data_IF_800049090744
#
_entry.id   IF_800049090744
#
_cell.length_a   1.000
_cell.length_b   1.000
_cell.length_c   1.000
_cell.angle_alpha   90.00
_cell.angle_beta   90.00
_cell.angle_gamma   90.00
#
_symmetry.space_group_name_H-M   'P 1'
#
loop_
_entity.id
_entity.type
_entity.pdbx_description
1 polymer ?
#
# COMPACT_ATOMS: atom_id res chain seq x y z
N UNK A 1 -15.52 3.10 19.38
CA UNK A 1 -14.72 3.90 18.41
C UNK A 1 -13.45 3.17 17.82
N UNK A 2 -13.66 2.88 16.37
CA UNK A 2 -12.48 2.30 15.37
C UNK A 2 -11.61 3.32 15.17
N UNK A 3 -10.25 3.17 16.01
CA UNK A 3 -9.36 3.86 16.49
C UNK A 3 -8.25 3.42 15.18
N UNK A 4 -9.04 2.48 14.10
CA UNK A 4 -7.67 2.27 13.07
C UNK A 4 -7.75 3.61 11.62
N UNK A 5 -9.11 4.18 11.29
CA UNK A 5 -9.08 4.92 10.42
C UNK A 5 -7.55 5.83 9.99
N UNK A 6 -7.59 6.61 11.24
CA UNK A 6 -6.36 7.68 11.74
C UNK A 6 -5.51 7.33 11.33
N UNK A 7 -5.02 5.82 12.07
CA UNK A 7 -3.86 5.73 12.72
C UNK A 7 -3.42 4.97 11.51
N UNK A 8 -3.35 4.64 10.64
CA UNK A 8 -3.04 3.98 9.18
C UNK A 8 -2.34 5.14 8.42
N UNK A 9 -0.65 5.20 8.02
CA UNK A 9 0.25 5.54 7.24
C UNK A 9 0.32 4.91 5.82
N UNK A 10 -0.05 3.67 6.09
CA UNK A 10 0.94 2.64 4.93
C UNK A 10 -0.49 1.60 4.50
N UNK A 11 -0.52 1.72 3.28
CA UNK A 11 -1.19 0.11 2.91
C UNK A 11 -0.60 -0.53 1.86
N UNK A 12 -0.24 -1.78 2.47
CA UNK A 12 0.22 -2.64 1.28
C UNK A 12 -0.63 -4.24 0.63
N UNK A 13 -0.35 -4.07 -0.78
CA UNK A 13 -1.41 -5.10 -0.90
C UNK A 13 0.10 -6.16 -1.53
N UNK A 14 -0.20 -7.12 -0.68
CA UNK A 14 0.56 -8.50 -1.39
C UNK A 14 0.03 -9.70 -1.65
N UNK A 15 0.21 -10.04 -2.55
CA UNK A 15 -0.47 -11.44 -3.51
C UNK A 15 0.73 -12.37 -2.94
N UNK A 16 -0.05 -13.87 -2.92
CA UNK A 16 0.79 -14.89 -2.61
C UNK A 16 0.72 -15.55 -3.98
N UNK A 17 2.25 -16.41 -4.32
CA UNK A 17 2.32 -16.67 -5.27
C UNK A 17 3.07 -18.10 -5.17
N UNK A 18 3.37 -19.16 -6.81
CA UNK A 18 3.71 -20.26 -6.28
C UNK A 18 5.43 -20.02 -5.74
N UNK A 19 6.19 -18.84 -5.93
CA UNK A 19 7.30 -18.46 -5.54
C UNK A 19 7.27 -17.76 -4.01
N UNK A 20 6.43 -17.65 -3.64
CA UNK A 20 6.03 -16.62 -2.32
C UNK A 20 5.32 -15.58 -2.33
N UNK A 21 5.84 -14.29 -1.50
CA UNK A 21 4.70 -12.75 -1.20
C UNK A 21 5.32 -12.17 -2.58
N UNK A 22 4.14 -11.77 -2.90
CA UNK A 22 4.71 -10.49 -4.07
C UNK A 22 4.12 -9.09 -3.60
N UNK A 23 4.86 -8.07 -3.64
CA UNK A 23 4.03 -6.60 -3.02
C UNK A 23 3.57 -6.37 -4.42
N UNK A 24 2.61 -5.59 -4.81
CA UNK A 24 1.76 -5.63 -5.88
C UNK A 24 1.22 -3.94 -5.60
N UNK A 25 1.15 -3.00 -4.51
CA UNK A 25 1.16 -2.47 -4.25
C UNK A 25 0.85 -1.57 -3.12
N UNK A 26 2.08 -0.27 -3.12
CA UNK A 26 2.00 0.39 -1.57
C UNK A 26 1.50 1.71 -2.12
N UNK A 27 0.72 1.73 -1.10
CA UNK A 27 -0.17 3.21 -1.19
C UNK A 27 0.09 4.26 0.26
N UNK A 28 0.57 5.04 0.26
CA UNK A 28 0.28 6.39 1.80
C UNK A 28 -0.65 6.48 2.02
N UNK A 29 -0.90 6.99 3.07
CA UNK A 29 -2.35 7.41 3.23
C UNK A 29 -2.52 8.82 3.55
N UNK A 30 -3.06 9.90 2.80
CA UNK A 30 -2.98 11.07 3.36
C UNK A 30 -3.01 11.27 4.31
N UNK A 31 -4.74 10.78 4.74
CA UNK A 31 -5.67 11.01 5.38
C UNK A 31 -6.90 10.11 5.73
N UNK A 32 -7.74 10.02 6.25
CA UNK A 32 -9.02 9.12 6.20
C UNK A 32 -10.67 10.40 6.41
N UNK A 33 -11.30 10.08 5.24
CA UNK A 33 -12.24 11.15 5.91
C UNK A 33 -13.76 9.95 5.24
N UNK A 34 -14.84 9.98 5.27
CA UNK A 34 -15.71 10.01 4.97
C UNK A 34 -15.42 8.07 4.84
N UNK A 35 -14.85 7.91 6.16
CA UNK A 35 -15.61 6.43 5.81
C UNK A 35 -13.96 5.53 4.69
N UNK A 36 -13.12 6.59 4.36
CA UNK A 36 -12.96 5.88 3.17
C UNK A 36 -10.97 6.67 3.49
N UNK A 37 -10.23 5.71 3.06
CA UNK A 37 -8.82 6.53 3.03
C UNK A 37 -8.40 6.90 1.67
N UNK A 38 -7.68 8.39 2.00
CA UNK A 38 -7.58 8.83 0.75
C UNK A 38 -5.51 8.87 0.62
N UNK A 39 -5.22 7.88 -0.54
CA UNK A 39 -3.88 7.23 -0.59
C UNK A 39 -3.13 7.98 -1.86
N UNK A 40 -2.14 8.10 -1.72
CA UNK A 40 -0.74 7.93 -2.95
C UNK A 40 -0.31 7.13 -3.55
N UNK A 41 -0.29 6.68 -4.36
CA UNK A 41 0.33 5.23 -5.25
C UNK A 41 1.96 5.51 -5.08
N UNK A 42 2.56 5.04 -4.65
CA UNK A 42 3.75 4.91 -4.67
C UNK A 42 4.17 3.84 -5.77
N UNK A 43 4.06 4.62 -7.26
CA UNK A 43 4.60 3.52 -8.10
C UNK A 43 5.96 2.60 -7.66
N UNK A 44 5.48 1.43 -7.91
CA UNK A 44 6.80 1.12 -7.48
C UNK A 44 7.57 1.62 -9.12
N UNK A 45 9.33 1.59 -8.18
CA UNK A 45 10.28 2.09 -9.08
C UNK A 45 10.66 0.42 -9.62
N UNK A 46 9.95 0.74 -10.98
CA UNK A 46 10.58 -0.16 -12.08
C UNK A 46 11.97 -0.76 -11.54
N UNK A 47 11.72 -1.97 -11.25
CA UNK A 47 12.92 -2.88 -11.09
C UNK A 47 13.62 -2.31 -12.10
N UNK A 48 14.73 -1.60 -11.65
CA UNK A 48 16.45 -1.45 -12.34
C UNK A 48 16.96 -3.14 -12.65
N UNK A 49 16.07 -3.43 -13.22
CA UNK A 49 17.03 -4.37 -14.24
C UNK A 49 18.39 -4.23 -14.62
N UNK A 50 19.54 -4.23 -13.94
CA UNK A 50 20.38 -4.21 -13.88
C UNK A 50 21.60 -5.76 -14.92
N UNK A 51 20.89 -6.02 -15.71
CA UNK A 51 21.35 -6.73 -16.46
C UNK A 51 21.98 -6.49 -17.22
#
# INVERSE_FOLDING_TARGET
REVIGEAVDLIVSIERTDRGRQVRDVLHVESFSAGQYQTQSYAPKEERNVA
#
